data_IF_762851061481
#
_entry.id   IF_762851061481
#
_cell.length_a   1.000
_cell.length_b   1.000
_cell.length_c   1.000
_cell.angle_alpha   90.00
_cell.angle_beta   90.00
_cell.angle_gamma   90.00
#
_symmetry.space_group_name_H-M   'P 1'
#
loop_
_entity.id
_entity.type
_entity.pdbx_description
1 polymer ?
#
# COMPACT_ATOMS: atom_id res chain seq x y z
N UNK A 1 10.29 -0.50 -11.56
CA UNK A 1 8.57 0.46 -11.16
C UNK A 1 9.06 1.37 -10.09
N UNK A 2 8.64 2.52 -10.18
CA UNK A 2 8.67 3.66 -10.01
C UNK A 2 7.72 4.17 -8.90
N UNK A 3 8.10 4.63 -8.41
CA UNK A 3 7.54 4.99 -6.99
C UNK A 3 6.03 5.75 -6.91
N UNK A 4 5.69 6.54 -8.33
CA UNK A 4 4.41 6.70 -8.72
C UNK A 4 3.65 5.89 -9.01
N UNK A 5 4.06 4.59 -9.64
CA UNK A 5 3.31 3.83 -9.94
C UNK A 5 3.42 2.71 -8.61
N UNK A 6 3.66 2.79 -7.98
CA UNK A 6 3.34 1.92 -6.30
C UNK A 6 2.25 3.00 -5.66
N UNK A 7 2.00 4.22 -5.70
CA UNK A 7 1.20 4.91 -4.92
C UNK A 7 0.06 4.57 -5.67
N UNK A 8 0.05 4.93 -7.48
CA UNK A 8 -1.15 4.49 -8.24
C UNK A 8 -2.22 3.31 -7.65
N UNK A 9 -0.93 1.66 -7.64
CA UNK A 9 -1.84 0.38 -7.57
C UNK A 9 -1.91 0.65 -6.05
N UNK A 10 -1.46 1.50 -5.20
CA UNK A 10 -2.16 1.31 -3.96
C UNK A 10 -3.39 2.17 -4.07
N UNK A 11 -3.40 2.84 -4.43
CA UNK A 11 -4.90 3.95 -4.52
C UNK A 11 -5.94 2.83 -5.23
N UNK A 12 -5.71 2.16 -6.46
CA UNK A 12 -6.36 1.32 -6.99
C UNK A 12 -6.65 0.67 -6.04
N UNK A 13 -6.16 -0.87 -5.56
CA UNK A 13 -6.12 -1.66 -4.19
C UNK A 13 -6.98 -0.83 -3.49
N UNK A 14 -6.88 0.30 -3.00
CA UNK A 14 -7.53 0.81 -1.66
C UNK A 14 -9.43 1.12 -2.04
N UNK A 15 -9.28 1.56 -3.39
CA UNK A 15 -10.41 1.73 -4.20
C UNK A 15 -11.16 0.20 -4.09
N UNK A 16 -10.72 -0.98 -5.08
CA UNK A 16 -11.53 -2.28 -5.05
C UNK A 16 -11.57 -2.83 -3.85
N UNK A 17 -10.74 -2.88 -2.41
CA UNK A 17 -11.07 -3.46 -1.09
C UNK A 17 -11.47 -2.94 -0.28
N UNK A 18 -11.21 -1.62 -0.21
CA UNK A 18 -11.44 -0.68 1.10
C UNK A 18 -10.28 -1.21 1.93
N UNK A 19 -11.13 -1.22 3.22
CA UNK A 19 -9.82 -1.57 4.47
C UNK A 19 -9.32 -2.79 4.09
N UNK A 20 -10.21 -3.52 3.35
CA UNK A 20 -9.41 -5.14 3.82
C UNK A 20 -8.21 -5.16 2.72
N UNK A 21 -7.73 -3.95 1.99
CA UNK A 21 -6.24 -4.17 1.25
C UNK A 21 -5.19 -3.73 1.30
N UNK A 22 -5.25 -3.23 3.27
CA UNK A 22 -4.49 -3.18 3.70
C UNK A 22 -4.13 -4.89 4.39
N UNK A 23 -5.38 -5.35 4.74
CA UNK A 23 -4.92 -6.58 5.41
C UNK A 23 -4.22 -7.79 4.49
N UNK A 24 -5.06 -7.67 2.96
CA UNK A 24 -3.93 -8.35 1.97
C UNK A 24 -2.57 -8.40 1.91
N UNK A 25 -2.53 -6.96 2.11
CA UNK A 25 -1.22 -6.76 1.37
C UNK A 25 -0.12 -6.91 2.85
N UNK A 26 -0.59 -6.97 4.27
CA UNK A 26 0.16 -7.71 5.44
C UNK A 26 0.36 -9.01 5.73
N UNK A 27 -0.84 -9.64 4.94
CA UNK A 27 -0.87 -11.03 4.53
C UNK A 27 0.25 -11.28 3.76
N UNK A 28 0.07 -10.93 2.74
CA UNK A 28 0.85 -10.88 1.59
C UNK A 28 2.78 -10.76 1.80
N UNK A 29 2.55 -10.01 2.76
CA UNK A 29 3.92 -10.14 3.53
C UNK A 29 4.64 -10.95 4.24
N UNK A 30 3.96 -11.64 5.06
CA UNK A 30 4.24 -12.53 6.10
C UNK A 30 4.37 -13.99 4.75
N UNK A 31 3.43 -14.10 4.09
CA UNK A 31 3.62 -15.58 3.08
C UNK A 31 5.10 -15.71 2.72
N UNK A 32 5.26 -14.38 1.64
CA UNK A 32 6.27 -14.22 1.15
C UNK A 32 7.47 -14.42 1.99
N UNK A 33 7.79 -13.67 3.37
CA UNK A 33 8.43 -14.27 4.07
C UNK A 33 8.79 -15.50 4.21
N UNK A 34 8.00 -16.19 4.64
CA UNK A 34 7.58 -17.85 5.00
C UNK A 34 8.30 -18.78 3.64
N UNK A 35 7.82 -17.88 2.86
CA UNK A 35 8.65 -18.94 0.92
C UNK A 35 10.12 -18.12 0.60
N UNK A 36 10.88 -17.32 1.38
CA UNK A 36 11.58 -16.42 1.31
C UNK A 36 11.66 -15.82 -0.05
N UNK A 37 10.33 -15.39 -0.40
CA UNK A 37 10.15 -14.57 -1.39
C UNK A 37 11.03 -12.66 -1.18
N UNK A 38 12.21 -12.70 -0.84
CA UNK A 38 12.23 -11.47 -0.13
C UNK A 38 11.56 -10.83 -1.13
N UNK A 39 11.96 -10.46 -2.38
CA UNK A 39 11.44 -9.60 -2.92
C UNK A 39 10.38 -9.47 -3.12
N UNK A 40 9.49 -9.84 -3.15
CA UNK A 40 7.87 -10.14 -3.20
C UNK A 40 7.57 -9.16 -2.01
N UNK A 41 8.03 -9.96 -0.82
CA UNK A 41 7.68 -9.81 0.78
C UNK A 41 7.98 -8.01 0.45
N UNK A 42 9.37 -7.78 0.23
CA UNK A 42 9.40 -5.99 0.44
C UNK A 42 8.04 -5.19 -0.30
N UNK A 43 8.32 -5.23 -1.69
CA UNK A 43 6.99 -5.23 -2.60
C UNK A 43 5.65 -4.48 -1.69
N UNK A 44 5.64 -5.84 -1.02
CA UNK A 44 4.23 -6.08 -0.28
C UNK A 44 4.19 -4.71 0.91
N UNK A 45 5.42 -5.34 1.36
CA UNK A 45 5.58 -4.46 2.91
C UNK A 45 5.42 -2.96 2.15
N UNK A 46 6.20 -2.56 1.12
CA UNK A 46 5.95 -0.96 0.81
C UNK A 46 4.40 -0.48 0.39
N UNK A 47 3.70 -1.38 -0.27
CA UNK A 47 2.50 -1.71 -0.48
C UNK A 47 1.82 -1.04 0.61
N UNK A 48 1.73 -1.85 1.85
CA UNK A 48 1.29 -2.24 3.13
C UNK A 48 1.47 -0.73 3.94
N UNK A 49 2.48 0.23 3.54
CA UNK A 49 2.47 1.80 4.01
C UNK A 49 1.81 2.50 3.32
N UNK A 50 2.01 2.25 2.02
CA UNK A 50 1.20 3.03 1.50
C UNK A 50 -0.34 3.01 1.30
N UNK A 51 -0.60 1.69 1.42
CA UNK A 51 -2.35 1.42 1.63
C UNK A 51 -2.53 1.88 3.29
N UNK A 52 -1.92 2.55 4.34
CA UNK A 52 -2.21 2.53 5.89
C UNK A 52 -1.89 4.05 5.36
N UNK A 53 -1.24 4.53 4.66
CA UNK A 53 -1.43 6.27 4.62
C UNK A 53 -2.63 6.62 3.71
N UNK A 54 -3.19 5.85 3.08
CA UNK A 54 -3.93 6.46 2.28
C UNK A 54 -5.41 6.01 3.01
N UNK A 55 -5.67 4.97 3.92
CA UNK A 55 -6.27 4.66 5.17
C UNK A 55 -6.26 5.57 6.33
N UNK A 56 -5.32 6.11 6.52
CA UNK A 56 -5.43 7.24 7.72
C UNK A 56 -5.97 8.58 6.94
N UNK A 57 -5.42 8.89 5.36
CA UNK A 57 -5.96 10.24 4.64
C UNK A 57 -5.02 10.67 4.89
N UNK A 58 -3.77 10.41 4.98
CA UNK A 58 -2.28 11.17 5.05
C UNK A 58 -1.91 11.16 3.58
N UNK A 59 -2.25 10.31 2.42
CA UNK A 59 -1.83 10.74 1.26
C UNK A 59 -2.90 10.49 0.13
N UNK A 60 -3.74 11.66 0.75
CA UNK A 60 -5.39 11.29 -0.30
C UNK A 60 -5.14 12.28 -1.58
N UNK A 61 -5.14 12.24 -2.65
CA UNK A 61 -4.80 12.78 -3.60
C UNK A 61 -5.66 13.87 -3.99
N UNK A 62 -7.08 13.56 -3.95
CA UNK A 62 -8.16 14.42 -3.91
C UNK A 62 -8.50 15.56 -2.85
N UNK A 63 -7.58 15.42 -1.81
CA UNK A 63 -7.98 16.96 -0.88
C UNK A 63 -6.04 17.60 -1.64
N UNK A 64 -7.23 19.04 -1.40
CA UNK A 64 -5.85 20.02 -1.44
C UNK A 64 -4.76 20.01 -0.34
N UNK A 65 -3.38 19.93 -0.54
CA UNK A 65 -1.96 19.98 0.08
C UNK A 65 -2.22 20.97 1.26
N UNK A 66 -3.34 21.08 2.52
CA UNK A 66 -2.94 22.32 3.27
C UNK A 66 -2.14 22.27 4.38
N UNK A 67 -1.30 23.48 3.84
CA UNK A 67 -0.09 23.36 5.07
C UNK A 67 -0.24 25.03 6.10
N UNK A 68 -0.38 24.04 7.14
CA UNK A 68 -0.51 24.97 8.13
C UNK A 68 0.71 25.30 9.64
#
# INVERSE_FOLDING_TARGET
>A
MRTGDLCHLAAELAAEHGPNALDYARRAVVEFENAGAMDRAQFWFVMSILLDDIATQRLDPELPLVFH
#
